data_IF_642593564954
#
_entry.id   IF_642593564954
#
_cell.length_a   1.000
_cell.length_b   1.000
_cell.length_c   1.000
_cell.angle_alpha   90.00
_cell.angle_beta   90.00
_cell.angle_gamma   90.00
#
_symmetry.space_group_name_H-M   'P 1'
#
loop_
_entity.id
_entity.type
_entity.pdbx_description
1 polymer ?
#
# COMPACT_ATOMS: atom_id res chain seq x y z
N UNK A 1 16.81 -30.11 -27.61
CA UNK A 1 17.27 -29.84 -26.32
C UNK A 1 17.79 -28.92 -26.43
N UNK A 2 17.32 -27.13 -26.10
CA UNK A 2 18.44 -26.07 -25.51
C UNK A 2 17.90 -25.77 -24.37
N UNK A 3 17.34 -25.54 -22.82
CA UNK A 3 17.21 -25.15 -21.65
C UNK A 3 18.40 -24.46 -20.55
N UNK A 4 19.09 -24.46 -21.41
CA UNK A 4 20.46 -24.44 -20.68
C UNK A 4 21.18 -22.48 -21.21
N UNK A 5 21.12 -22.21 -21.99
CA UNK A 5 21.14 -20.85 -22.01
C UNK A 5 21.71 -20.07 -21.16
N UNK A 6 22.90 -19.28 -20.42
CA UNK A 6 23.02 -18.16 -19.04
C UNK A 6 21.75 -17.14 -19.29
N UNK A 7 21.59 -16.25 -20.49
CA UNK A 7 20.95 -15.38 -20.60
C UNK A 7 19.00 -15.93 -20.45
N UNK A 8 18.67 -16.91 -20.97
CA UNK A 8 17.30 -17.42 -20.13
C UNK A 8 17.01 -17.87 -18.84
N UNK A 9 18.18 -18.09 -18.54
CA UNK A 9 18.50 -18.32 -16.92
C UNK A 9 18.27 -16.71 -16.34
N UNK A 10 18.91 -16.19 -16.66
CA UNK A 10 19.18 -14.89 -15.93
C UNK A 10 17.49 -14.11 -16.10
N UNK A 11 17.14 -14.15 -17.37
CA UNK A 11 15.99 -13.44 -17.48
C UNK A 11 14.69 -14.24 -16.86
N UNK A 12 14.35 -15.09 -16.38
CA UNK A 12 13.85 -16.18 -15.77
C UNK A 12 13.89 -15.92 -14.38
N UNK A 13 14.62 -15.50 -13.71
CA UNK A 13 15.28 -15.09 -12.14
C UNK A 13 14.92 -13.58 -12.46
N UNK A 14 15.06 -12.21 -13.55
CA UNK A 14 14.63 -11.29 -13.37
C UNK A 14 13.06 -11.09 -13.10
N UNK A 15 12.46 -12.22 -13.91
CA UNK A 15 10.82 -12.11 -13.99
C UNK A 15 10.35 -12.76 -12.57
N UNK A 16 10.95 -13.41 -11.64
CA UNK A 16 10.92 -14.01 -10.68
C UNK A 16 11.01 -12.82 -9.71
N UNK A 17 11.70 -12.15 -9.74
CA UNK A 17 11.96 -11.29 -8.62
C UNK A 17 11.01 -9.87 -9.25
N UNK A 18 10.88 -9.56 -10.20
CA UNK A 18 9.60 -8.65 -10.59
C UNK A 18 8.03 -9.10 -10.07
N UNK A 19 8.21 -10.12 -9.90
CA UNK A 19 6.92 -10.76 -9.44
C UNK A 19 6.28 -11.15 -8.20
N UNK A 20 7.72 -10.91 -7.07
CA UNK A 20 7.77 -11.54 -5.57
C UNK A 20 7.67 -9.60 -5.69
N UNK A 21 8.65 -8.38 -6.13
CA UNK A 21 8.14 -7.46 -5.91
C UNK A 21 7.27 -6.42 -5.87
N UNK A 22 6.28 -7.11 -7.17
CA UNK A 22 5.06 -6.66 -7.16
C UNK A 22 3.97 -7.25 -6.24
N UNK A 23 4.16 -8.17 -5.93
CA UNK A 23 3.23 -9.17 -4.79
C UNK A 23 3.34 -8.50 -3.20
N UNK A 24 4.84 -8.35 -3.01
CA UNK A 24 4.86 -7.06 -1.70
C UNK A 24 4.48 -5.92 -1.42
N UNK A 25 4.71 -5.37 -2.91
CA UNK A 25 4.04 -4.20 -2.88
C UNK A 25 2.12 -3.86 -2.96
N UNK A 26 1.42 -4.86 -3.45
CA UNK A 26 0.26 -5.42 -3.29
C UNK A 26 -0.13 -5.82 -1.86
N UNK A 27 1.06 -6.33 -1.14
CA UNK A 27 0.86 -6.74 0.14
C UNK A 27 0.63 -5.36 1.18
N UNK A 28 1.80 -4.69 1.06
CA UNK A 28 2.12 -3.51 1.25
C UNK A 28 0.67 -2.20 1.30
N UNK A 29 0.06 -2.22 0.17
CA UNK A 29 -0.70 -1.54 -0.27
C UNK A 29 -1.87 -1.99 0.59
N UNK A 30 -2.33 -3.21 0.84
CA UNK A 30 -3.25 -3.48 1.94
C UNK A 30 -3.67 -4.03 2.76
N UNK A 31 -2.30 -3.49 3.59
CA UNK A 31 -2.04 -3.52 5.34
C UNK A 31 -2.06 -2.22 5.13
N UNK A 32 -2.03 -0.91 4.46
CA UNK A 32 -1.67 0.53 4.74
C UNK A 32 -3.22 0.77 4.43
N UNK A 33 -4.23 -0.06 3.76
CA UNK A 33 -5.86 0.24 3.31
C UNK A 33 -5.97 -0.21 4.69
N UNK A 34 -6.19 -1.47 5.05
CA UNK A 34 -6.65 -1.94 6.42
C UNK A 34 -6.43 -0.97 8.13
N UNK A 35 -5.20 -0.64 7.96
CA UNK A 35 -4.69 0.50 8.73
C UNK A 35 -5.60 1.90 9.09
N UNK A 36 -5.67 2.40 7.39
CA UNK A 36 -6.57 3.63 7.78
C UNK A 36 -8.16 3.23 7.58
N UNK A 37 -8.59 1.82 7.75
CA UNK A 37 -9.69 1.51 8.05
C UNK A 37 -9.83 1.37 9.62
N UNK A 38 -8.85 1.36 10.31
CA UNK A 38 -8.59 1.18 11.82
C UNK A 38 -9.03 2.60 11.97
N UNK A 39 -7.94 3.69 11.49
CA UNK A 39 -8.20 4.87 11.77
C UNK A 39 -9.16 5.80 11.67
N UNK A 40 -10.26 5.38 10.81
CA UNK A 40 -11.67 6.02 10.38
C UNK A 40 -12.34 5.44 11.45
N UNK A 41 -12.51 4.38 12.08
CA UNK A 41 -13.33 3.73 13.07
C UNK A 41 -12.92 4.20 14.26
N UNK A 42 -11.68 4.96 14.19
CA UNK A 42 -11.14 5.35 15.94
C UNK A 42 -11.58 7.07 15.81
N UNK A 43 -11.28 7.32 14.64
CA UNK A 43 -12.00 9.49 14.32
C UNK A 43 -13.38 8.98 14.41
N UNK A 44 -14.01 7.74 13.95
CA UNK A 44 -15.78 8.17 14.72
C UNK A 44 -16.26 8.08 15.91
N UNK A 45 -15.37 7.30 16.37
CA UNK A 45 -15.35 7.10 18.06
C UNK A 45 -15.03 8.13 18.83
N UNK A 46 -14.07 8.87 18.01
CA UNK A 46 -13.23 10.28 19.12
C UNK A 46 -14.89 11.31 18.64
N UNK A 47 -15.56 11.73 17.82
CA UNK A 47 -16.26 12.41 17.01
C UNK A 47 -17.70 12.42 17.81
N UNK A 48 -17.69 10.57 18.37
CA UNK A 48 -19.07 10.73 19.08
C UNK A 48 -18.38 11.24 20.62
N UNK A 49 -17.34 11.32 21.16
CA UNK A 49 -17.04 11.32 22.47
C UNK A 49 -17.17 13.13 22.73
N UNK A 50 -16.73 13.65 21.07
CA UNK A 50 -16.86 14.81 21.40
C UNK A 50 -18.65 15.27 21.53
N UNK A 51 -19.01 14.86 20.68
CA UNK A 51 -20.17 15.04 20.96
C UNK A 51 -21.27 15.07 22.16
N UNK A 52 -20.66 14.31 23.30
CA UNK A 52 -21.53 13.37 24.62
C UNK A 52 -21.19 14.94 25.56
N UNK A 53 -20.74 15.79 25.21
CA UNK A 53 -20.83 16.80 26.13
C UNK A 53 -19.10 17.10 27.44
N UNK A 54 -17.95 16.77 26.98
CA UNK A 54 -17.21 15.85 27.58
C UNK A 54 -16.62 17.62 28.28
N UNK A 55 -16.23 17.32 29.50
CA UNK A 55 -15.42 18.83 29.90
C UNK A 55 -14.89 19.19 29.23
N UNK A 56 -14.14 20.63 29.34
CA UNK A 56 -12.93 20.91 28.56
C UNK A 56 -11.70 20.31 28.38
N UNK A 57 -11.04 19.81 28.94
CA UNK A 57 -9.99 19.24 29.31
C UNK A 57 -10.28 18.35 28.54
N UNK A 58 -11.20 17.27 28.62
CA UNK A 58 -11.01 16.08 28.30
C UNK A 58 -11.39 16.19 26.45
N UNK A 59 -12.14 17.34 26.37
CA UNK A 59 -12.28 17.53 24.49
C UNK A 59 -11.13 18.26 24.18
N UNK A 60 -9.90 18.71 24.19
CA UNK A 60 -8.63 19.08 24.71
C UNK A 60 -8.47 17.94 24.11
N UNK A 61 -7.95 17.07 25.02
CA UNK A 61 -7.22 16.12 24.35
C UNK A 61 -7.66 14.78 23.39
N UNK A 62 -8.73 14.54 23.29
CA UNK A 62 -10.26 13.56 22.00
C UNK A 62 -9.42 14.65 20.46
N UNK A 63 -10.12 16.45 21.00
CA UNK A 63 -9.64 16.86 19.88
C UNK A 63 -8.52 16.79 18.77
N UNK A 64 -7.07 16.70 19.41
CA UNK A 64 -5.82 16.72 19.57
C UNK A 64 -5.68 14.83 19.03
N UNK A 65 -6.14 14.21 19.58
CA UNK A 65 -6.40 12.49 18.77
C UNK A 65 -6.82 12.78 17.82
N UNK A 66 -7.87 13.28 17.62
CA UNK A 66 -9.00 13.11 16.22
C UNK A 66 -8.04 13.68 15.43
N UNK A 67 -7.17 14.91 15.11
CA UNK A 67 -6.41 15.43 14.51
C UNK A 67 -5.10 15.00 13.96
N UNK A 68 -4.51 14.36 15.06
CA UNK A 68 -3.02 13.25 15.06
C UNK A 68 -3.53 11.93 14.16
N UNK A 69 -4.75 11.42 14.40
CA UNK A 69 -5.51 10.24 13.93
C UNK A 69 -5.66 10.73 12.42
N UNK A 70 -6.34 11.71 11.82
CA UNK A 70 -6.67 12.12 10.89
C UNK A 70 -5.18 12.54 9.81
N UNK A 71 -4.46 13.33 10.55
CA UNK A 71 -2.76 13.53 9.93
C UNK A 71 -2.21 11.79 9.50
N UNK A 72 -2.25 10.96 10.22
CA UNK A 72 -1.78 9.62 9.70
C UNK A 72 -2.58 8.95 8.46
N UNK A 73 -4.10 8.87 8.10
CA UNK A 73 -4.81 8.69 7.71
C UNK A 73 -4.35 9.02 6.57
N UNK A 74 -3.60 10.82 6.11
CA UNK A 74 -3.46 10.99 5.50
C UNK A 74 -1.72 10.65 4.76
N UNK A 75 -1.10 10.90 5.56
CA UNK A 75 0.54 10.77 5.40
C UNK A 75 0.34 8.66 4.69
N UNK A 76 -0.54 7.69 5.38
CA UNK A 76 -0.59 6.66 4.69
C UNK A 76 -1.50 6.79 3.27
N UNK A 77 -2.31 7.64 3.15
CA UNK A 77 -3.05 8.10 1.70
C UNK A 77 -1.96 8.89 0.42
N UNK A 78 -0.82 9.28 1.19
CA UNK A 78 0.19 9.71 0.22
C UNK A 78 1.05 8.57 -0.21
N UNK A 79 1.39 7.66 1.06
CA UNK A 79 2.37 6.57 0.59
C UNK A 79 1.75 5.57 -0.13
N UNK A 80 0.32 4.75 -0.19
CA UNK A 80 -0.31 4.30 -0.97
C UNK A 80 -0.42 4.74 -2.04
N UNK A 81 -0.75 5.94 -2.70
CA UNK A 81 -0.48 6.75 -3.64
C UNK A 81 1.29 6.16 -4.77
N UNK A 82 1.89 6.22 -3.51
CA UNK A 82 3.42 6.30 -4.17
C UNK A 82 3.77 4.62 -4.34
N UNK A 83 3.40 3.90 -4.05
CA UNK A 83 3.02 2.16 -3.96
C UNK A 83 2.53 2.09 -5.06
N UNK A 84 1.06 2.46 -5.35
CA UNK A 84 0.34 2.02 -6.66
C UNK A 84 1.34 2.06 -7.54
N UNK A 85 1.95 3.59 -7.74
CA UNK A 85 2.70 4.02 -9.19
C UNK A 85 3.81 3.06 -9.08
N UNK A 86 4.57 2.86 -7.81
CA UNK A 86 5.86 1.93 -8.43
C UNK A 86 5.20 0.56 -9.06
N UNK A 87 3.90 -0.14 -7.99
CA UNK A 87 3.29 -1.31 -8.58
C UNK A 87 3.13 -1.41 -9.89
N UNK A 88 2.21 -0.41 -10.47
CA UNK A 88 2.28 -0.58 -11.87
C UNK A 88 2.76 -0.26 -12.87
N UNK A 89 4.50 -0.20 -12.33
CA UNK A 89 5.56 0.19 -13.31
C UNK A 89 5.63 -1.19 -13.26
N UNK A 90 5.80 -2.28 -12.41
CA UNK A 90 6.46 -3.61 -12.15
C UNK A 90 5.33 -4.07 -12.56
N UNK A 91 3.85 -3.79 -12.89
CA UNK A 91 3.03 -4.51 -13.65
C UNK A 91 3.47 -4.51 -15.28
N UNK A 92 3.66 -3.04 -16.26
CA UNK A 92 4.18 -2.60 -17.30
C UNK A 92 5.56 -3.69 -17.59
N UNK A 93 5.91 -3.71 -16.59
CA UNK A 93 7.74 -4.55 -16.76
C UNK A 93 7.59 -6.16 -16.85
N UNK A 94 6.36 -6.22 -16.33
CA UNK A 94 6.13 -8.16 -16.32
C UNK A 94 5.12 -8.74 -17.11
N UNK A 95 4.53 -7.32 -18.03
CA UNK A 95 3.26 -7.13 -18.87
C UNK A 95 4.19 -7.47 -20.36
N UNK A 96 5.63 -6.46 -20.23
CA UNK A 96 6.50 -6.56 -21.54
C UNK A 96 7.32 -8.22 -21.58
N UNK A 97 7.59 -8.55 -20.09
CA UNK A 97 8.36 -9.97 -20.62
C UNK A 97 7.43 -10.53 -20.77
N UNK A 98 6.05 -11.05 -20.51
CA UNK A 98 5.05 -11.81 -20.73
C UNK A 98 5.36 -11.71 -22.45
N UNK A 99 4.86 -11.05 -23.07
CA UNK A 99 4.19 -10.77 -24.18
C UNK A 99 5.91 -11.07 -25.26
N UNK A 100 7.07 -10.74 -24.44
CA UNK A 100 8.39 -11.12 -25.66
C UNK A 100 8.64 -12.36 -25.03
N UNK A 101 8.19 -12.92 -24.65
CA UNK A 101 7.90 -14.88 -24.10
C UNK A 101 6.81 -15.51 -25.09
N UNK A 102 5.83 -14.67 -25.67
CA UNK A 102 4.48 -15.48 -25.47
C UNK A 102 4.94 -15.25 -27.42
N UNK A 103 5.91 -14.00 -28.31
CA UNK A 103 5.82 -14.04 -29.17
C UNK A 103 7.35 -14.88 -29.73
N UNK A 104 7.49 -15.68 -29.14
CA UNK A 104 8.84 -16.65 -29.43
C UNK A 104 7.72 -18.35 -29.32
#
# INVERSE_FOLDING_TARGET
MERNDPNTKMREKIYKELKVNFQNLEQQIKELENLNAEYAIKCDLYGQCLAEHLLSSGSDVIKKHLEETHAKIQENEEAIKQLKLERDAYRIEIEIYENNIKDK
#
